data_IF_295673123673
#
_entry.id   IF_295673123673
#
_cell.length_a   1.000
_cell.length_b   1.000
_cell.length_c   1.000
_cell.angle_alpha   90.00
_cell.angle_beta   90.00
_cell.angle_gamma   90.00
#
_symmetry.space_group_name_H-M   'P 1'
#
loop_
_entity.id
_entity.type
_entity.pdbx_description
1 polymer ?
#
# COMPACT_ATOMS: atom_id res chain seq x y z
N UNK A 1 -6.34 -18.34 2.42
CA UNK A 1 -4.90 -17.82 2.54
C UNK A 1 -4.96 -16.45 1.25
N UNK A 2 -5.09 -15.15 2.36
CA UNK A 2 -5.18 -14.16 1.64
C UNK A 2 -4.32 -13.57 0.17
N UNK A 3 -4.90 -14.11 -0.80
CA UNK A 3 -3.90 -13.44 -1.81
C UNK A 3 -3.12 -11.71 -2.09
N UNK A 4 -2.65 -11.56 -1.35
CA UNK A 4 -2.21 -10.26 -1.59
C UNK A 4 -1.34 -10.08 -2.68
N UNK A 5 -1.29 -8.63 -3.60
CA UNK A 5 -0.59 -8.24 -5.00
C UNK A 5 0.48 -8.84 -4.72
N UNK A 6 1.36 -9.33 -5.58
CA UNK A 6 2.55 -10.35 -5.66
C UNK A 6 3.67 -9.32 -5.74
N UNK A 7 4.57 -9.19 -4.72
CA UNK A 7 6.13 -8.23 -4.80
C UNK A 7 6.02 -7.30 -5.49
N UNK A 8 6.32 -7.84 -6.77
CA UNK A 8 6.81 -7.45 -8.01
C UNK A 8 6.08 -6.75 -8.75
N UNK A 9 4.07 -6.83 -8.88
CA UNK A 9 3.72 -6.06 -9.34
C UNK A 9 3.80 -4.37 -8.01
N UNK A 10 3.37 -4.80 -6.55
CA UNK A 10 3.80 -3.80 -6.05
C UNK A 10 4.74 -2.89 -6.36
N UNK A 11 6.66 -3.30 -6.50
CA UNK A 11 7.27 -3.16 -6.94
C UNK A 11 7.54 -2.51 -8.23
N UNK A 12 7.08 -2.59 -9.32
CA UNK A 12 6.39 -2.01 -10.58
C UNK A 12 5.59 -1.11 -10.35
N UNK A 13 4.55 -1.05 -9.94
CA UNK A 13 3.07 -0.67 -10.03
C UNK A 13 3.32 0.64 -8.81
N UNK A 14 3.17 0.42 -7.55
CA UNK A 14 3.41 1.29 -6.85
C UNK A 14 4.42 2.62 -6.20
N UNK A 15 5.45 1.41 -6.16
CA UNK A 15 7.04 1.35 -5.39
C UNK A 15 7.37 2.80 -5.97
N UNK A 16 7.19 2.80 -7.48
CA UNK A 16 8.26 4.20 -7.96
C UNK A 16 7.29 5.58 -7.97
N UNK A 17 6.38 5.89 -7.32
CA UNK A 17 5.24 6.50 -7.23
C UNK A 17 5.78 7.30 -5.65
N UNK A 18 6.45 6.58 -4.84
CA UNK A 18 6.27 6.53 -3.66
C UNK A 18 7.51 7.54 -2.84
N UNK A 19 7.71 8.28 -1.79
CA UNK A 19 8.82 8.87 -1.74
C UNK A 19 9.52 7.50 -0.58
N UNK A 20 11.01 7.78 -0.76
CA UNK A 20 11.70 6.87 0.07
C UNK A 20 12.35 8.20 1.06
N UNK A 21 12.50 7.50 2.11
CA UNK A 21 13.62 8.24 2.75
C UNK A 21 15.06 8.89 2.59
N UNK A 22 15.41 9.58 2.36
CA UNK A 22 17.06 10.35 1.76
C UNK A 22 17.91 10.28 2.88
N UNK A 23 17.40 9.60 4.28
CA UNK A 23 18.76 9.07 5.46
C UNK A 23 18.50 7.95 6.08
N UNK A 24 19.46 7.16 6.48
CA UNK A 24 19.10 6.27 6.68
C UNK A 24 18.72 4.68 5.94
N UNK A 25 19.32 3.91 6.40
CA UNK A 25 19.03 2.23 5.64
C UNK A 25 17.66 1.76 5.57
N UNK A 26 16.87 2.01 4.68
CA UNK A 26 15.69 1.00 4.69
C UNK A 26 15.75 0.48 3.06
N UNK A 27 15.93 -0.76 3.42
CA UNK A 27 16.05 -1.35 2.22
C UNK A 27 14.59 -1.55 1.32
N UNK A 28 14.94 -1.70 -0.04
CA UNK A 28 13.39 -1.13 -1.23
C UNK A 28 12.56 -2.87 -0.81
N UNK A 29 13.08 -4.41 -0.29
CA UNK A 29 12.57 -5.34 0.08
C UNK A 29 11.56 -4.55 1.21
N UNK A 30 12.26 -4.14 2.52
CA UNK A 30 10.82 -3.71 3.54
C UNK A 30 9.82 -2.47 3.45
N UNK A 31 10.11 -2.06 1.83
CA UNK A 31 9.37 -1.13 1.50
C UNK A 31 8.20 -1.53 0.91
N UNK A 32 8.24 -2.40 0.29
CA UNK A 32 7.15 -3.76 -0.55
C UNK A 32 6.33 -4.44 0.55
N UNK A 33 6.95 -4.64 1.48
CA UNK A 33 6.40 -5.39 2.80
C UNK A 33 5.26 -4.44 3.74
N UNK A 34 5.86 -2.89 3.69
CA UNK A 34 5.10 -1.61 4.17
C UNK A 34 3.82 -1.65 3.20
N UNK A 35 3.78 -1.61 1.67
CA UNK A 35 2.96 -1.37 0.95
C UNK A 35 2.09 -2.62 1.05
N UNK A 36 2.44 -3.84 0.70
CA UNK A 36 1.82 -5.13 1.24
C UNK A 36 0.69 -5.14 2.80
N UNK A 37 1.23 -4.90 3.77
CA UNK A 37 0.52 -4.30 5.06
C UNK A 37 0.18 -3.22 4.96
N UNK A 38 -0.24 -2.28 3.90
CA UNK A 38 -1.23 -1.45 3.80
C UNK A 38 -2.01 -1.93 2.97
N UNK A 39 -2.07 -2.16 2.09
CA UNK A 39 -2.72 -3.18 0.94
C UNK A 39 -3.87 -4.21 1.94
N UNK A 40 -3.20 -4.92 2.63
CA UNK A 40 -4.03 -5.96 3.38
C UNK A 40 -5.10 -5.08 4.52
N UNK A 41 -4.50 -4.09 5.08
CA UNK A 41 -5.46 -3.00 5.96
C UNK A 41 -6.60 -2.54 4.96
N UNK A 42 -6.21 -2.22 3.69
CA UNK A 42 -7.27 -1.34 3.15
C UNK A 42 -8.27 -2.22 2.52
N UNK A 43 -7.98 -3.56 2.29
CA UNK A 43 -8.53 -4.85 2.06
C UNK A 43 -9.52 -4.97 2.87
N UNK A 44 -8.94 -5.70 3.97
CA UNK A 44 -9.76 -5.81 5.49
C UNK A 44 -10.21 -5.23 6.37
N UNK A 45 -10.00 -3.80 6.29
CA UNK A 45 -10.45 -3.08 7.14
C UNK A 45 -10.06 -3.11 8.54
N UNK A 46 -9.04 -4.18 8.77
CA UNK A 46 -8.75 -4.34 10.03
C UNK A 46 -8.30 -3.07 11.26
N UNK A 47 -7.98 -3.20 12.50
CA UNK A 47 -7.35 -2.59 13.14
C UNK A 47 -5.83 -2.37 13.15
N UNK A 48 -5.17 -1.18 13.02
CA UNK A 48 -3.97 -1.05 12.70
C UNK A 48 -2.71 -1.72 13.65
N UNK A 49 -3.57 -2.06 14.98
CA UNK A 49 -2.73 -3.07 15.86
C UNK A 49 -3.07 -4.53 15.31
N UNK A 50 -4.05 -4.61 14.80
CA UNK A 50 -3.88 -6.25 13.93
C UNK A 50 -3.67 -6.00 12.98
N UNK A 51 -2.59 -5.48 12.82
CA UNK A 51 -2.16 -6.11 10.86
C UNK A 51 -0.90 -7.63 11.67
N UNK A 52 -0.93 -8.29 10.73
CA UNK A 52 -0.33 -9.25 10.47
C UNK A 52 0.79 -9.40 10.36
N UNK A 53 1.91 -8.23 11.01
CA UNK A 53 3.55 -8.08 10.31
C UNK A 53 4.34 -8.40 10.08
N UNK A 54 3.93 -10.11 11.22
CA UNK A 54 5.24 -11.06 11.32
C UNK A 54 4.78 -12.07 10.61
N UNK A 55 3.94 -12.04 10.55
CA UNK A 55 3.30 -12.81 8.61
C UNK A 55 3.96 -12.29 7.29
N UNK A 56 3.82 -10.64 7.04
CA UNK A 56 3.88 -10.41 6.17
C UNK A 56 5.45 -10.01 6.15
N UNK A 57 6.18 -9.62 6.48
CA UNK A 57 7.58 -9.29 6.41
C UNK A 57 8.70 -10.58 6.62
N UNK A 58 9.55 -10.52 6.00
CA UNK A 58 10.29 -11.90 5.96
C UNK A 58 11.73 -11.84 6.12
N UNK A 59 12.26 -10.38 6.37
CA UNK A 59 13.56 -10.25 7.13
C UNK A 59 13.47 -9.25 8.57
N UNK A 60 13.19 -8.33 7.91
CA UNK A 60 12.68 -7.37 9.29
C UNK A 60 11.40 -7.23 10.16
N UNK A 61 10.88 -7.47 10.91
CA UNK A 61 10.04 -7.24 11.05
C UNK A 61 9.06 -6.04 11.77
N UNK A 62 8.78 -5.05 10.83
CA UNK A 62 8.21 -3.43 11.39
C UNK A 62 7.05 -3.47 12.20
N UNK A 63 6.98 -2.70 13.44
CA UNK A 63 6.12 -2.66 14.21
C UNK A 63 4.93 -2.05 13.25
N UNK A 64 3.31 -2.30 13.73
CA UNK A 64 2.42 -1.89 12.70
C UNK A 64 2.10 -0.28 13.06
N UNK A 65 2.72 0.73 13.87
CA UNK A 65 3.19 1.80 14.08
C UNK A 65 4.26 2.67 13.07
N UNK A 66 5.38 1.85 12.98
CA UNK A 66 5.92 1.87 11.54
C UNK A 66 5.37 1.93 10.37
N UNK A 67 4.52 0.81 9.66
CA UNK A 67 3.73 0.80 8.77
C UNK A 67 2.47 2.06 8.89
N UNK A 68 2.17 2.37 9.56
CA UNK A 68 1.08 3.77 9.80
C UNK A 68 1.85 4.87 9.43
N UNK A 69 2.97 5.00 10.05
CA UNK A 69 3.68 6.42 9.43
C UNK A 69 4.07 6.26 8.18
N UNK A 70 4.65 5.53 7.88
CA UNK A 70 4.88 5.50 6.55
C UNK A 70 3.55 5.73 5.18
N UNK A 71 2.45 5.21 5.71
CA UNK A 71 0.63 5.46 5.47
C UNK A 71 0.49 6.95 5.27
N UNK A 72 0.61 7.30 6.64
CA UNK A 72 0.32 8.66 7.02
C UNK A 72 1.12 9.58 6.10
N UNK A 73 2.68 9.66 6.13
CA UNK A 73 3.63 10.46 5.84
C UNK A 73 2.90 10.38 3.99
N UNK A 74 3.09 9.54 3.29
CA UNK A 74 2.56 9.27 1.66
C UNK A 74 1.32 9.69 1.57
N UNK A 75 0.09 9.32 2.29
CA UNK A 75 -1.26 9.90 2.28
C UNK A 75 -1.50 11.52 2.51
N UNK A 76 -0.76 12.19 3.27
CA UNK A 76 -0.68 14.20 3.98
C UNK A 76 0.04 14.35 2.32
N UNK A 77 1.10 13.61 1.60
CA UNK A 77 2.23 14.25 0.89
C UNK A 77 1.21 14.23 -0.68
N UNK A 78 -0.39 13.37 -0.53
CA UNK A 78 -1.04 13.29 -1.68
C UNK A 78 -0.31 12.18 -2.60
N UNK A 79 0.79 11.62 -2.68
CA UNK A 79 1.38 10.21 -2.72
C UNK A 79 0.44 9.35 -3.36
N UNK A 80 0.13 8.71 -1.78
CA UNK A 80 -1.11 7.59 -1.41
C UNK A 80 -2.61 7.82 -3.12
N UNK A 81 -2.74 8.88 -2.90
CA UNK A 81 -4.17 9.57 -4.04
C UNK A 81 -3.31 10.00 -5.42
N UNK A 82 -2.13 10.03 -5.96
CA UNK A 82 -1.27 9.87 -7.05
C UNK A 82 -1.44 8.42 -7.76
N UNK A 83 -0.87 7.16 -6.16
CA UNK A 83 -0.65 5.86 -7.01
C UNK A 83 -2.08 5.43 -7.17
N UNK A 84 -3.18 5.76 -6.49
CA UNK A 84 -4.76 5.10 -6.99
C UNK A 84 -5.06 5.80 -8.04
N UNK A 85 -4.99 7.36 -8.34
CA UNK A 85 -5.00 7.77 -9.65
C UNK A 85 -4.18 7.11 -11.02
N UNK A 86 -3.10 6.92 -10.46
CA UNK A 86 -2.18 6.38 -11.59
C UNK A 86 -2.61 4.87 -12.48
N UNK A 87 -3.03 3.78 -10.89
CA UNK A 87 -3.38 2.60 -11.45
C UNK A 87 -5.09 2.56 -11.87
N UNK A 88 -5.65 3.42 -11.57
CA UNK A 88 -7.18 3.62 -11.90
C UNK A 88 -6.72 4.29 -13.17
N UNK A 89 -6.25 4.83 -13.71
CA UNK A 89 -6.24 5.44 -15.31
C UNK A 89 -5.55 4.11 -15.97
N UNK A 90 -4.60 3.98 -15.57
CA UNK A 90 -4.23 1.87 -16.62
C UNK A 90 -4.99 1.11 -16.50
N UNK A 91 -5.91 1.13 -15.29
CA UNK A 91 -6.78 -0.47 -15.56
C UNK A 91 -8.01 0.18 -15.73
N UNK A 92 -8.23 1.36 -15.88
CA UNK A 92 -9.73 1.77 -16.29
C UNK A 92 -10.44 1.01 -16.90
N UNK A 93 -10.43 0.48 -18.01
CA UNK A 93 -10.98 -0.56 -18.96
C UNK A 93 -10.99 -1.75 -18.38
N UNK A 94 -10.67 -2.55 -17.32
CA UNK A 94 -11.25 -3.44 -16.79
C UNK A 94 -12.21 -3.31 -15.61
N UNK A 95 -12.34 -2.20 -15.54
CA UNK A 95 -12.90 -1.75 -14.59
C UNK A 95 -15.00 -1.63 -14.82
N UNK A 96 -15.74 -2.34 -14.85
CA UNK A 96 -17.50 -1.97 -15.01
C UNK A 96 -17.74 -0.80 -14.11
N UNK A 97 -17.68 0.57 -14.74
CA UNK A 97 -18.08 1.37 -14.50
C UNK A 97 -19.61 1.75 -14.49
N UNK A 98 -20.23 0.96 -15.02
CA UNK A 98 -21.73 1.18 -15.26
C UNK A 98 -22.35 0.85 -13.90
N UNK A 99 -22.43 0.72 -12.80
CA UNK A 99 -22.65 0.47 -11.55
C UNK A 99 -22.14 0.65 -10.66
N UNK A 100 -21.20 1.84 -10.65
CA UNK A 100 -20.86 2.91 -9.68
C UNK A 100 -21.43 3.74 -8.90
N UNK A 101 -22.37 3.04 -8.25
CA UNK A 101 -23.38 4.19 -7.22
C UNK A 101 -22.18 4.82 -6.43
N UNK A 102 -21.95 6.20 -6.73
CA UNK A 102 -21.10 7.27 -5.96
C UNK A 102 -21.91 7.60 -4.88
N UNK A 103 -22.20 6.91 -3.60
CA UNK A 103 -22.79 7.42 -2.35
C UNK A 103 -21.82 7.35 -1.62
N UNK A 104 -20.97 9.04 -1.62
CA UNK A 104 -20.02 8.99 -0.35
C UNK A 104 -19.98 11.12 -0.78
N UNK A 105 -20.82 11.59 -0.37
CA UNK A 105 -21.34 12.84 0.17
C UNK A 105 -19.93 13.46 1.75
#
# INVERSE_FOLDING_TARGET
MYEVLDKDTIKSEILPFLSVAKRGYVTKSDLVEVIQCILYKLKTGCQWHMLPVSAIFTRRVLSYKSVYAHFRKWSRNGEWKKVWGMILSRHRSFLDMSSVDLDGS
#
